data_IF_890504397943
#
_entry.id   IF_890504397943
#
_cell.length_a   1.000
_cell.length_b   1.000
_cell.length_c   1.000
_cell.angle_alpha   90.00
_cell.angle_beta   90.00
_cell.angle_gamma   90.00
#
_symmetry.space_group_name_H-M   'P 1'
#
loop_
_entity.id
_entity.type
_entity.pdbx_description
1 polymer ?
#
# COMPACT_ATOMS: atom_id res chain seq x y z
N UNK A 1 -14.31 42.06 -32.54
CA UNK A 1 -14.25 41.75 -31.30
C UNK A 1 -14.24 40.26 -30.67
N UNK A 2 -15.11 39.25 -31.36
CA UNK A 2 -15.85 38.07 -30.92
C UNK A 2 -14.35 36.62 -31.31
N UNK A 3 -13.80 36.55 -31.88
CA UNK A 3 -12.40 36.21 -32.20
C UNK A 3 -11.16 35.90 -31.88
N UNK A 4 -10.93 37.10 -31.35
CA UNK A 4 -9.61 36.99 -30.28
C UNK A 4 -9.88 36.97 -28.85
N UNK A 5 -11.28 37.23 -28.40
CA UNK A 5 -11.92 36.59 -27.19
C UNK A 5 -11.78 35.29 -27.56
N UNK A 6 -12.34 34.52 -28.39
CA UNK A 6 -12.76 33.36 -28.19
C UNK A 6 -11.16 32.37 -28.47
N UNK A 7 -10.45 32.82 -29.04
CA UNK A 7 -8.42 32.26 -29.33
C UNK A 7 -7.95 32.68 -27.60
N UNK A 8 -8.41 33.41 -27.01
CA UNK A 8 -7.83 33.59 -25.51
C UNK A 8 -8.65 32.54 -24.69
N UNK A 9 -9.54 32.71 -24.71
CA UNK A 9 -10.60 31.29 -23.74
C UNK A 9 -9.51 29.67 -23.87
N UNK A 10 -9.85 29.65 -25.61
CA UNK A 10 -9.26 28.50 -26.02
C UNK A 10 -7.82 28.08 -25.66
N UNK A 11 -6.94 28.91 -25.84
CA UNK A 11 -5.56 28.94 -24.57
C UNK A 11 -5.83 29.38 -23.53
N UNK A 12 -6.55 29.73 -22.72
CA UNK A 12 -6.69 29.59 -21.36
C UNK A 12 -7.57 27.77 -20.84
N UNK A 13 -8.20 27.68 -21.62
CA UNK A 13 -8.70 26.07 -21.28
C UNK A 13 -7.50 25.10 -21.76
N UNK A 14 -6.97 25.06 -22.60
CA UNK A 14 -5.70 23.97 -22.72
C UNK A 14 -4.62 24.11 -21.93
N UNK A 15 -4.44 25.44 -21.22
CA UNK A 15 -3.20 25.61 -20.21
C UNK A 15 -4.19 25.02 -19.14
N UNK A 16 -5.06 25.14 -18.59
CA UNK A 16 -5.38 24.96 -17.65
C UNK A 16 -5.49 23.28 -17.63
N UNK A 17 -5.84 22.76 -18.82
CA UNK A 17 -5.83 21.24 -19.42
C UNK A 17 -4.59 20.44 -19.06
N UNK A 18 -3.47 21.57 -19.25
CA UNK A 18 -1.80 21.01 -19.36
C UNK A 18 -1.71 20.83 -18.15
N UNK A 19 -2.10 21.56 -17.04
CA UNK A 19 -1.40 21.80 -15.70
C UNK A 19 -2.17 20.56 -14.98
N UNK A 20 -3.36 20.13 -15.68
CA UNK A 20 -4.30 19.19 -14.93
C UNK A 20 -3.49 17.52 -15.31
N UNK A 21 -2.74 17.88 -16.10
CA UNK A 21 -2.07 16.37 -16.35
C UNK A 21 -1.04 16.57 -15.98
N UNK A 22 -0.35 17.69 -15.61
CA UNK A 22 1.07 17.32 -14.29
C UNK A 22 0.94 17.34 -13.06
N UNK A 23 -0.40 17.52 -12.37
CA UNK A 23 -0.84 17.23 -11.06
C UNK A 23 -1.58 15.21 -10.66
N UNK A 24 -1.23 14.94 -12.07
CA UNK A 24 -2.36 13.38 -11.63
C UNK A 24 -1.05 12.43 -10.80
N UNK A 25 -0.32 12.53 -10.43
CA UNK A 25 -0.04 10.99 -9.53
C UNK A 25 -0.43 10.39 -8.38
N UNK A 26 -1.28 9.48 -9.56
CA UNK A 26 -2.56 8.67 -8.66
C UNK A 26 -1.22 7.18 -8.18
N UNK A 27 -1.68 7.79 -6.95
CA UNK A 27 -1.10 5.85 -6.34
C UNK A 27 -1.93 5.51 -5.56
N UNK A 28 -1.70 4.25 -5.54
CA UNK A 28 -2.67 3.04 -5.06
C UNK A 28 -2.04 3.12 -3.64
N UNK A 29 -2.93 2.66 -2.29
CA UNK A 29 -3.05 2.70 -1.37
C UNK A 29 -3.59 1.36 -0.22
N UNK A 30 -2.62 0.67 -0.38
CA UNK A 30 -3.00 -0.82 -0.40
C UNK A 30 -2.98 -0.90 1.36
N UNK A 31 -3.80 -1.57 2.17
CA UNK A 31 -3.92 -1.58 3.74
C UNK A 31 -3.98 -2.93 3.96
N UNK A 32 -2.57 -3.37 5.02
CA UNK A 32 -2.63 -5.10 5.40
C UNK A 32 -2.81 -4.88 6.88
N UNK A 33 -3.27 -6.28 7.37
CA UNK A 33 -3.52 -6.37 8.35
C UNK A 33 -3.04 -7.62 9.40
N UNK A 34 -1.92 -7.49 9.67
CA UNK A 34 -1.03 -8.28 10.71
C UNK A 34 -1.25 -8.83 11.74
N UNK A 35 -1.96 -9.44 12.13
CA UNK A 35 -2.00 -9.80 13.45
C UNK A 35 -0.68 -11.11 13.76
N UNK A 36 0.14 -11.08 14.52
CA UNK A 36 1.63 -11.14 14.94
C UNK A 36 0.90 -12.26 16.23
N UNK A 37 0.81 -13.79 16.11
CA UNK A 37 1.01 -14.50 16.82
C UNK A 37 1.26 -15.69 17.10
N UNK A 38 1.20 -16.35 17.93
CA UNK A 38 2.12 -18.05 18.13
C UNK A 38 0.92 -18.82 17.43
N UNK A 39 1.46 -20.16 16.52
CA UNK A 39 1.01 -20.59 15.89
C UNK A 39 2.05 -22.08 15.76
N UNK A 40 0.62 -23.18 16.10
CA UNK A 40 1.82 -24.62 15.86
C UNK A 40 1.54 -25.17 14.46
N UNK A 41 2.76 -25.42 14.34
CA UNK A 41 2.91 -26.10 12.97
C UNK A 41 3.82 -27.15 12.92
N UNK A 42 3.56 -28.29 11.64
CA UNK A 42 4.67 -29.55 11.71
C UNK A 42 5.28 -29.31 10.95
N UNK A 43 6.60 -29.64 10.97
CA UNK A 43 7.91 -29.44 10.20
C UNK A 43 8.56 -30.00 10.42
N UNK A 44 9.34 -30.90 9.43
CA UNK A 44 9.90 -32.00 9.26
C UNK A 44 9.81 -33.12 10.52
N UNK A 45 8.54 -33.36 10.46
CA UNK A 45 7.61 -34.45 11.45
C UNK A 45 8.01 -33.70 12.77
N UNK A 46 8.16 -32.58 13.01
CA UNK A 46 8.70 -31.98 14.35
C UNK A 46 7.16 -31.23 14.74
N UNK A 47 6.71 -31.10 15.68
CA UNK A 47 6.04 -30.07 16.43
C UNK A 47 6.42 -29.26 16.67
N UNK A 48 6.40 -27.64 16.36
CA UNK A 48 6.85 -26.78 16.63
C UNK A 48 5.56 -25.43 16.84
N UNK A 49 5.64 -24.62 18.12
CA UNK A 49 4.72 -23.33 18.06
C UNK A 49 5.75 -22.49 17.91
N UNK A 50 5.72 -21.09 16.92
CA UNK A 50 6.46 -20.30 16.17
C UNK A 50 5.21 -19.13 15.71
N UNK A 51 6.40 -17.75 15.70
CA UNK A 51 5.56 -16.71 15.95
C UNK A 51 5.46 -16.61 14.52
N UNK A 52 4.33 -16.21 14.00
CA UNK A 52 3.87 -15.92 12.75
C UNK A 52 3.00 -14.92 12.27
N UNK A 53 2.54 -14.51 11.09
CA UNK A 53 1.75 -13.25 10.60
C UNK A 53 0.37 -13.96 10.16
N UNK A 54 -0.78 -13.32 10.55
CA UNK A 54 -2.13 -14.36 10.43
C UNK A 54 -2.32 -15.85 10.71
N UNK A 55 -1.48 -15.94 11.19
CA UNK A 55 -1.08 -17.88 11.41
C UNK A 55 -0.84 -18.73 10.44
N UNK A 56 0.11 -17.91 9.31
CA UNK A 56 0.33 -18.43 8.28
C UNK A 56 1.86 -18.98 8.52
N UNK A 57 2.80 -19.98 7.90
CA UNK A 57 4.07 -19.54 7.46
C UNK A 57 4.35 -20.25 5.93
N UNK A 58 4.97 -19.35 5.45
CA UNK A 58 5.39 -17.96 6.02
C UNK A 58 4.42 -16.85 5.41
N UNK A 59 4.58 -16.04 6.54
CA UNK A 59 3.55 -14.54 6.54
C UNK A 59 3.24 -14.10 5.10
N UNK A 60 1.97 -13.71 5.03
CA UNK A 60 1.61 -13.19 3.96
C UNK A 60 2.42 -12.31 3.45
N UNK A 61 2.39 -12.29 1.64
CA UNK A 61 3.06 -11.42 0.14
C UNK A 61 2.84 -10.25 0.30
N UNK A 62 3.11 -8.87 0.69
CA UNK A 62 2.72 -7.46 -0.22
C UNK A 62 2.83 -7.58 -1.64
N UNK A 63 1.69 -6.86 -2.08
CA UNK A 63 2.06 -6.85 -3.31
C UNK A 63 1.96 -5.09 -3.52
N UNK A 64 2.82 -4.83 -3.82
CA UNK A 64 1.93 -3.19 -3.87
C UNK A 64 3.33 -2.84 -5.49
N UNK A 65 2.78 -2.08 -6.31
CA UNK A 65 3.74 -1.24 -7.76
C UNK A 65 4.67 0.09 -7.00
N UNK A 66 5.39 -0.18 -7.34
CA UNK A 66 6.67 1.18 -7.76
C UNK A 66 5.78 3.06 -7.33
N UNK A 67 6.04 3.23 -6.23
CA UNK A 67 5.00 4.45 -6.37
C UNK A 67 3.33 4.30 -5.59
N UNK A 68 3.34 3.58 -5.23
CA UNK A 68 1.99 2.97 -4.41
C UNK A 68 2.57 3.06 -2.23
N UNK A 69 1.61 3.39 -1.91
CA UNK A 69 1.40 2.94 -0.29
C UNK A 69 1.25 2.14 0.33
N UNK A 70 1.94 1.45 0.88
CA UNK A 70 1.34 0.52 1.67
C UNK A 70 1.44 0.97 3.52
N UNK A 71 -0.13 0.73 3.80
CA UNK A 71 -0.28 0.55 5.23
C UNK A 71 -0.39 -0.43 6.20
N UNK A 72 0.51 -0.82 7.22
CA UNK A 72 0.19 -2.16 7.21
C UNK A 72 0.42 -2.04 9.00
N UNK A 73 -0.98 -2.52 8.93
CA UNK A 73 -1.36 -2.31 10.90
C UNK A 73 -1.23 -3.53 11.27
N UNK A 74 -0.18 -3.32 12.39
CA UNK A 74 0.61 -4.76 13.17
C UNK A 74 -0.13 -5.04 14.67
N UNK A 75 -0.71 -6.02 14.68
CA UNK A 75 -1.46 -5.96 15.99
C UNK A 75 -0.56 -7.55 16.97
N UNK A 76 -0.03 -6.65 17.91
CA UNK A 76 1.16 -8.07 18.62
C UNK A 76 0.08 -8.98 19.59
N UNK A 77 -0.33 -10.13 19.39
CA UNK A 77 -0.65 -11.32 20.13
C UNK A 77 0.57 -11.80 20.90
N UNK A 78 1.53 -11.70 20.25
CA UNK A 78 2.60 -12.53 21.19
C UNK A 78 2.67 -11.95 22.74
N UNK A 79 3.54 -13.21 23.50
CA UNK A 79 3.59 -12.66 24.96
C UNK A 79 4.66 -11.79 24.63
N UNK A 80 5.57 -11.66 24.25
CA UNK A 80 6.64 -10.19 23.98
C UNK A 80 6.78 -9.05 23.30
N UNK A 81 7.48 -8.39 22.97
CA UNK A 81 7.72 -6.93 22.27
C UNK A 81 8.15 -7.66 20.94
N UNK A 82 7.59 -7.09 19.44
CA UNK A 82 7.60 -6.98 18.40
C UNK A 82 7.67 -5.89 17.68
N UNK A 83 8.96 -6.43 16.38
CA UNK A 83 9.16 -5.33 15.86
C UNK A 83 9.33 -5.83 14.06
N UNK A 84 8.76 -4.95 13.59
CA UNK A 84 8.62 -5.17 11.95
C UNK A 84 9.54 -4.44 10.79
N UNK A 85 10.65 -5.02 10.85
CA UNK A 85 11.26 -4.68 9.17
C UNK A 85 10.76 -5.00 7.70
N UNK A 86 11.19 -3.88 7.22
CA UNK A 86 10.88 -3.74 5.62
C UNK A 86 12.37 -3.64 4.86
#
# INVERSE_FOLDING_TARGET
>A
MGLKNMSLILGFLGFVFLQGLLVCTAYNVHNYSFIVKNTFFERLCSNKTMLTVNGGFPGPTIHVRKGDRAYVNVHNEASYGVTIHW
#
